data_IF_115564958523
#
_entry.id   IF_115564958523
#
_cell.length_a   1.000
_cell.length_b   1.000
_cell.length_c   1.000
_cell.angle_alpha   90.00
_cell.angle_beta   90.00
_cell.angle_gamma   90.00
#
_symmetry.space_group_name_H-M   'P 1'
#
loop_
_entity.id
_entity.type
_entity.pdbx_description
1 polymer ?
#
# COMPACT_ATOMS: atom_id res chain seq x y z
N UNK A 1 -19.28 -21.18 60.41
CA UNK A 1 -18.30 -21.63 59.69
C UNK A 1 -18.03 -20.73 58.48
N UNK A 2 -17.43 -19.55 58.34
CA UNK A 2 -17.60 -19.15 57.30
C UNK A 2 -16.12 -19.02 56.85
N UNK A 3 -15.98 -19.69 55.47
CA UNK A 3 -14.63 -19.56 54.86
C UNK A 3 -14.34 -18.43 53.73
N UNK A 4 -13.34 -17.80 53.70
CA UNK A 4 -13.14 -17.00 52.55
C UNK A 4 -12.14 -16.73 51.63
N UNK A 5 -12.20 -17.42 50.67
CA UNK A 5 -11.17 -17.10 49.61
C UNK A 5 -12.01 -17.49 48.50
N UNK A 6 -11.43 -17.58 47.21
CA UNK A 6 -10.14 -16.83 47.09
C UNK A 6 -10.39 -15.36 46.01
N UNK A 7 -9.72 -14.90 45.75
CA UNK A 7 -9.06 -13.81 45.38
C UNK A 7 -8.33 -13.46 43.49
N UNK A 8 -8.80 -14.96 42.87
CA UNK A 8 -7.73 -15.46 41.79
C UNK A 8 -9.05 -15.11 40.89
N UNK A 9 -10.09 -14.25 40.82
CA UNK A 9 -11.20 -14.44 39.79
C UNK A 9 -10.88 -12.44 39.36
N UNK A 10 -10.13 -11.31 39.65
CA UNK A 10 -10.03 -10.01 39.73
C UNK A 10 -8.52 -10.16 38.48
N UNK A 11 -7.95 -10.97 37.98
CA UNK A 11 -6.65 -11.09 37.36
C UNK A 11 -6.90 -11.45 35.59
N UNK A 12 -7.97 -12.28 35.53
CA UNK A 12 -8.80 -12.62 34.19
C UNK A 12 -9.21 -11.54 33.57
N UNK A 13 -9.50 -10.54 34.11
CA UNK A 13 -10.33 -9.49 33.26
C UNK A 13 -9.48 -8.21 32.93
N UNK A 14 -8.00 -8.54 33.17
CA UNK A 14 -7.02 -7.58 32.53
C UNK A 14 -6.58 -8.22 31.30
N UNK A 15 -6.55 -9.20 30.73
CA UNK A 15 -6.48 -9.88 29.58
C UNK A 15 -7.58 -8.95 28.57
N UNK A 16 -8.40 -8.20 28.76
CA UNK A 16 -9.14 -7.46 27.50
C UNK A 16 -8.71 -6.88 26.48
N UNK A 17 -7.84 -7.74 25.58
CA UNK A 17 -7.68 -7.39 24.25
C UNK A 17 -6.52 -6.84 24.20
N UNK A 18 -5.42 -6.94 23.31
CA UNK A 18 -4.97 -5.70 22.69
C UNK A 18 -5.81 -4.90 21.88
N UNK A 19 -5.65 -3.35 22.02
CA UNK A 19 -6.84 -2.19 21.90
C UNK A 19 -6.59 -1.91 20.35
N UNK A 20 -6.82 -2.98 19.44
CA UNK A 20 -6.97 -2.83 18.06
C UNK A 20 -8.23 -2.14 18.06
N UNK A 21 -8.35 -1.14 17.71
CA UNK A 21 -9.46 -0.30 16.53
C UNK A 21 -9.72 -0.46 15.36
N UNK A 22 -10.40 -0.69 14.41
CA UNK A 22 -10.46 -1.18 13.17
C UNK A 22 -10.74 0.16 12.41
N UNK A 23 -10.08 0.52 11.49
CA UNK A 23 -9.31 1.86 10.74
C UNK A 23 -10.85 2.44 10.11
N UNK A 24 -11.88 1.14 9.90
CA UNK A 24 -12.68 1.39 8.72
C UNK A 24 -14.30 1.42 9.75
N UNK A 25 -13.94 1.84 11.12
CA UNK A 25 -14.58 1.80 11.83
C UNK A 25 -16.05 3.34 11.19
N UNK A 26 -16.97 2.46 10.53
CA UNK A 26 -17.81 3.44 9.86
C UNK A 26 -18.02 3.29 8.47
N UNK A 27 -17.35 1.88 7.95
CA UNK A 27 -17.67 2.02 6.73
C UNK A 27 -17.58 2.70 5.50
N UNK A 28 -17.88 2.87 4.48
CA UNK A 28 -18.05 3.78 3.34
C UNK A 28 -18.09 5.42 3.80
N UNK A 29 -18.97 5.73 4.92
CA UNK A 29 -19.09 6.41 5.29
C UNK A 29 -18.59 7.35 6.23
N UNK A 30 -17.58 6.19 6.86
CA UNK A 30 -16.66 6.79 7.84
C UNK A 30 -15.93 7.43 8.01
N UNK A 31 -14.79 8.61 8.46
CA UNK A 31 -13.97 9.75 8.24
C UNK A 31 -12.36 9.17 7.50
N UNK A 32 -12.39 8.29 7.95
CA UNK A 32 -11.31 7.64 7.20
C UNK A 32 -11.69 7.11 5.29
N UNK A 33 -12.59 6.54 5.22
CA UNK A 33 -13.02 6.37 3.72
C UNK A 33 -13.28 7.37 2.85
N UNK A 34 -14.11 8.41 3.55
CA UNK A 34 -13.97 10.32 3.03
C UNK A 34 -13.62 10.87 2.78
N UNK A 35 -11.76 10.56 3.95
CA UNK A 35 -10.48 11.27 3.86
C UNK A 35 -9.82 10.96 2.57
N UNK A 36 -9.84 8.90 1.97
CA UNK A 36 -9.63 8.47 0.62
C UNK A 36 -10.29 8.78 -0.36
N UNK A 37 -11.28 8.89 -0.24
CA UNK A 37 -11.98 9.54 -1.41
C UNK A 37 -11.68 10.92 -2.09
N UNK A 38 -11.35 11.84 -1.15
CA UNK A 38 -11.15 12.99 -1.35
C UNK A 38 -9.24 12.80 -2.08
N UNK A 39 -8.68 12.11 -2.13
CA UNK A 39 -7.47 11.99 -2.64
C UNK A 39 -7.04 11.62 -4.29
N UNK A 40 -6.52 12.99 -4.79
CA UNK A 40 -6.35 12.86 -6.46
C UNK A 40 -5.20 12.12 -6.71
N UNK A 41 -4.68 10.99 -7.25
CA UNK A 41 -3.68 10.82 -7.70
C UNK A 41 -3.27 11.14 -9.48
N UNK A 42 -2.38 11.74 -9.11
CA UNK A 42 -1.24 12.88 -10.23
C UNK A 42 -0.88 11.66 -11.31
N UNK A 43 -0.78 11.96 -12.60
CA UNK A 43 -0.60 10.86 -13.57
C UNK A 43 1.02 10.48 -13.11
N UNK A 44 1.34 8.94 -13.69
CA UNK A 44 2.84 8.64 -13.10
C UNK A 44 2.98 8.03 -14.71
N UNK A 45 4.45 8.17 -15.18
CA UNK A 45 4.33 7.98 -16.00
C UNK A 45 4.81 6.54 -16.95
N UNK A 46 4.89 5.87 -17.90
CA UNK A 46 5.10 4.29 -18.26
C UNK A 46 3.89 3.45 -17.91
N UNK A 47 4.09 1.83 -18.26
CA UNK A 47 3.29 0.83 -17.90
C UNK A 47 3.28 0.85 -16.70
N UNK A 48 4.43 1.02 -15.57
CA UNK A 48 4.67 0.64 -14.05
C UNK A 48 3.37 1.91 -14.19
N UNK A 49 3.83 2.59 -14.17
CA UNK A 49 2.97 3.98 -13.56
C UNK A 49 1.19 4.05 -13.97
N UNK A 50 1.00 3.48 -15.30
CA UNK A 50 -0.39 3.41 -15.11
C UNK A 50 -0.93 2.15 -14.65
N UNK A 51 -0.43 1.03 -14.43
CA UNK A 51 -0.62 0.11 -13.83
C UNK A 51 -0.85 0.25 -12.06
N UNK A 52 0.21 1.24 -11.54
CA UNK A 52 0.25 1.70 -9.75
C UNK A 52 -0.88 2.57 -10.14
N UNK A 53 -1.16 3.74 -10.40
CA UNK A 53 -2.39 4.55 -10.98
C UNK A 53 -3.62 4.29 -10.88
N UNK A 54 -4.06 3.49 -11.74
CA UNK A 54 -5.12 2.31 -11.35
C UNK A 54 -5.09 1.70 -10.79
N UNK A 55 -4.05 1.16 -9.80
CA UNK A 55 -4.25 0.52 -9.00
C UNK A 55 -5.00 1.24 -7.32
N UNK A 56 -4.16 2.14 -7.30
CA UNK A 56 -4.73 3.39 -6.60
C UNK A 56 -5.67 4.06 -6.64
N UNK A 57 -6.55 4.24 -8.02
CA UNK A 57 -7.64 4.56 -8.07
C UNK A 57 -8.85 4.00 -7.78
N UNK A 58 -8.14 2.59 -7.97
CA UNK A 58 -9.34 1.34 -7.80
C UNK A 58 -9.82 1.34 -5.66
N UNK A 59 -8.18 1.82 -5.34
CA UNK A 59 -8.61 1.27 -3.74
C UNK A 59 -9.21 2.95 -3.28
N UNK A 60 -8.97 3.88 -3.53
CA UNK A 60 -8.80 4.91 -3.26
C UNK A 60 -10.47 5.24 -3.50
N UNK A 61 -11.07 5.10 -4.43
CA UNK A 61 -12.13 5.42 -5.05
C UNK A 61 -11.73 7.00 -5.78
N UNK A 62 -12.51 7.32 -7.09
CA UNK A 62 -12.34 8.27 -8.02
C UNK A 62 -12.83 9.50 -7.11
N UNK A 63 -12.33 10.64 -6.52
CA UNK A 63 -13.14 11.44 -6.09
C UNK A 63 -14.66 12.04 -7.26
N UNK A 64 -15.02 12.53 -6.90
CA UNK A 64 -16.63 13.16 -6.92
C UNK A 64 -15.67 14.72 -7.93
N UNK A 65 -15.80 15.16 -9.58
CA UNK A 65 -15.49 16.13 -9.81
C UNK A 65 -15.67 17.61 -8.53
N UNK A 66 -14.61 17.97 -8.47
CA UNK A 66 -14.07 18.73 -7.91
C UNK A 66 -13.98 18.71 -6.23
N UNK A 67 -13.80 17.42 -5.43
CA UNK A 67 -14.09 17.56 -3.88
C UNK A 67 -12.36 17.14 -3.90
N UNK A 68 -11.78 17.03 -4.88
CA UNK A 68 -10.35 16.67 -4.52
C UNK A 68 -9.70 17.24 -3.51
N UNK A 69 -9.22 16.67 -2.48
CA UNK A 69 -8.98 18.14 -1.27
C UNK A 69 -7.23 17.45 -1.10
N UNK A 70 -7.13 16.61 -1.24
CA UNK A 70 -5.43 15.87 -1.43
C UNK A 70 -5.00 15.32 -2.56
N UNK A 71 -3.60 15.61 -2.98
CA UNK A 71 -3.02 15.33 -4.13
C UNK A 71 -1.87 14.41 -4.33
N UNK A 72 -1.76 12.97 -4.59
CA UNK A 72 -1.23 12.16 -4.16
C UNK A 72 -0.14 11.86 -5.13
N UNK A 73 1.22 12.51 -5.16
CA UNK A 73 2.56 12.63 -5.90
C UNK A 73 2.97 11.10 -5.99
N UNK A 74 3.23 10.18 -7.15
CA UNK A 74 4.33 8.92 -6.72
C UNK A 74 5.38 9.34 -8.36
N UNK A 75 6.45 8.87 -7.79
CA UNK A 75 7.16 8.60 -8.49
C UNK A 75 7.89 7.61 -8.42
N UNK A 76 8.03 6.40 -9.80
CA UNK A 76 8.21 5.12 -9.63
C UNK A 76 9.86 4.72 -10.21
N UNK A 77 10.78 4.05 -9.42
CA UNK A 77 11.66 3.35 -10.08
C UNK A 77 11.49 1.74 -10.28
N UNK A 78 11.56 1.15 -11.64
CA UNK A 78 11.13 -0.19 -11.53
C UNK A 78 12.53 -1.07 -12.85
N UNK A 79 13.41 -1.66 -11.84
CA UNK A 79 14.58 -2.54 -12.26
C UNK A 79 14.06 -3.75 -12.27
N UNK A 80 14.49 -4.47 -13.75
CA UNK A 80 14.65 -5.71 -13.50
C UNK A 80 16.13 -6.37 -13.84
N UNK A 81 16.74 -7.25 -12.76
CA UNK A 81 18.06 -7.81 -12.59
C UNK A 81 18.31 -8.99 -12.53
N UNK A 82 19.28 -10.28 -13.58
CA UNK A 82 19.51 -11.43 -13.05
C UNK A 82 20.00 -11.67 -11.88
N UNK A 83 19.28 -12.19 -10.81
CA UNK A 83 19.72 -13.00 -9.98
C UNK A 83 20.24 -14.01 -10.10
N UNK A 84 20.00 -15.27 -11.02
CA UNK A 84 20.71 -16.83 -10.69
C UNK A 84 21.25 -16.90 -12.04
N UNK A 85 22.91 -17.03 -12.30
CA UNK A 85 23.61 -17.54 -13.00
C UNK A 85 24.29 -18.69 -13.04
N UNK A 86 23.79 -19.42 -14.27
CA UNK A 86 24.77 -21.37 -14.24
C UNK A 86 25.93 -20.75 -14.34
N UNK A 87 26.76 -21.80 -14.19
CA UNK A 87 28.08 -22.20 -14.42
C UNK A 87 28.63 -21.60 -15.72
N UNK A 88 27.49 -21.85 -16.66
CA UNK A 88 27.62 -21.48 -18.19
C UNK A 88 27.27 -19.97 -18.21
N UNK A 89 26.78 -19.21 -17.01
CA UNK A 89 26.49 -17.52 -17.35
C UNK A 89 25.25 -17.65 -17.80
N UNK A 90 24.40 -18.45 -17.79
CA UNK A 90 22.76 -18.52 -18.38
C UNK A 90 22.02 -17.78 -17.55
N UNK A 91 21.50 -16.99 -17.40
CA UNK A 91 20.41 -16.59 -16.32
C UNK A 91 18.93 -17.39 -16.13
N UNK A 92 19.46 -17.67 -14.86
CA UNK A 92 17.85 -18.52 -15.12
C UNK A 92 16.80 -18.40 -13.89
N UNK A 93 17.30 -16.92 -13.39
CA UNK A 93 16.16 -16.44 -12.45
C UNK A 93 16.17 -14.75 -12.85
N UNK A 94 15.37 -13.98 -12.58
CA UNK A 94 15.45 -13.10 -12.78
C UNK A 94 14.79 -12.38 -11.06
N UNK A 95 15.60 -11.10 -11.29
CA UNK A 95 14.60 -10.53 -10.16
C UNK A 95 13.98 -9.11 -10.11
N UNK A 96 12.75 -8.60 -10.55
CA UNK A 96 12.05 -7.28 -10.29
C UNK A 96 11.76 -6.36 -9.36
N UNK A 97 11.89 -5.39 -9.08
CA UNK A 97 12.22 -4.48 -8.18
C UNK A 97 11.01 -3.32 -8.54
N UNK A 98 10.47 -2.74 -7.88
CA UNK A 98 9.12 -1.91 -8.15
C UNK A 98 9.46 -0.95 -6.99
N UNK A 99 9.47 0.12 -7.01
CA UNK A 99 10.00 0.91 -5.24
C UNK A 99 9.01 2.72 -6.57
N UNK A 100 8.43 3.17 -5.09
CA UNK A 100 7.77 4.29 -4.87
C UNK A 100 8.07 5.32 -4.14
N UNK A 101 8.35 6.42 -4.41
CA UNK A 101 8.56 7.31 -3.59
C UNK A 101 6.99 8.36 -3.49
N UNK A 102 6.43 8.62 -2.59
CA UNK A 102 5.01 9.45 -2.77
C UNK A 102 5.33 10.22 -1.88
N UNK A 103 4.07 11.34 -2.08
CA UNK A 103 4.09 12.61 -1.38
C UNK A 103 2.66 12.67 -1.75
N UNK A 104 2.40 13.00 -0.41
CA UNK A 104 0.55 13.18 0.04
C UNK A 104 0.41 14.71 0.18
N UNK A 105 -0.08 15.59 -0.75
CA UNK A 105 0.00 17.08 -0.78
C UNK A 105 -1.28 17.76 -0.70
N UNK A 106 -1.46 18.74 0.32
CA UNK A 106 -2.88 19.43 0.73
C UNK A 106 -2.83 20.59 -0.57
N UNK A 107 -3.89 20.25 -1.22
CA UNK A 107 -4.29 21.03 -2.69
C UNK A 107 -4.49 22.38 -2.48
N UNK A 108 -5.14 22.89 -1.12
CA UNK A 108 -5.01 24.38 -0.86
C UNK A 108 -3.68 25.11 -0.71
N UNK A 109 -3.26 23.99 0.58
CA UNK A 109 -2.16 25.22 0.54
C UNK A 109 -0.88 24.61 0.02
N UNK A 110 -0.55 23.61 -0.51
CA UNK A 110 0.21 23.32 -1.44
C UNK A 110 1.51 22.62 -0.40
N UNK A 111 1.03 22.32 0.96
CA UNK A 111 1.72 21.59 2.40
C UNK A 111 2.14 19.87 1.62
N UNK A 112 3.26 19.47 2.06
CA UNK A 112 3.53 17.99 1.97
C UNK A 112 3.15 17.50 3.33
N UNK A 113 1.77 17.04 3.29
CA UNK A 113 1.25 15.82 4.61
C UNK A 113 2.31 14.88 5.07
N UNK A 114 2.61 13.83 4.20
CA UNK A 114 3.34 12.67 4.00
C UNK A 114 4.22 12.29 2.95
N UNK A 115 5.67 12.33 3.12
CA UNK A 115 6.40 11.54 2.71
C UNK A 115 6.87 10.43 2.88
N UNK A 116 6.75 8.92 2.08
CA UNK A 116 6.93 7.84 2.73
C UNK A 116 7.45 7.50 1.10
N UNK A 117 8.08 5.98 1.17
CA UNK A 117 8.48 5.18 0.02
C UNK A 117 7.97 3.94 0.27
N UNK A 118 7.28 3.13 -0.29
CA UNK A 118 6.47 1.69 -0.57
C UNK A 118 7.50 1.42 -1.93
N UNK A 119 7.78 -0.29 -1.54
CA UNK A 119 8.01 -0.88 -2.53
C UNK A 119 7.84 -2.23 -2.45
N UNK A 120 8.23 -3.48 -3.48
CA UNK A 120 8.04 -4.74 -3.37
C UNK A 120 9.29 -5.68 -4.74
N UNK A 121 9.30 -6.79 -4.44
CA UNK A 121 9.91 -6.88 -5.23
C UNK A 121 9.56 -8.42 -5.86
N UNK A 122 9.75 -9.54 -7.05
CA UNK A 122 9.30 -10.77 -7.33
C UNK A 122 10.23 -11.56 -8.19
N UNK A 123 10.74 -12.42 -7.91
CA UNK A 123 11.37 -13.46 -8.58
C UNK A 123 10.77 -13.95 -9.84
N UNK A 124 11.41 -13.63 -10.97
CA UNK A 124 10.57 -14.60 -12.19
C UNK A 124 11.77 -15.65 -12.85
N UNK A 125 11.02 -16.82 -13.08
CA UNK A 125 12.05 -18.17 -13.69
C UNK A 125 12.15 -17.98 -14.94
N UNK A 126 13.55 -17.95 -15.57
CA UNK A 126 14.02 -17.69 -16.67
C UNK A 126 13.48 -19.10 -17.48
N UNK A 127 12.86 -19.33 -18.53
CA UNK A 127 12.38 -20.48 -19.03
C UNK A 127 12.76 -20.75 -20.90
N UNK A 128 13.15 -21.51 -21.31
CA UNK A 128 13.33 -21.95 -22.70
C UNK A 128 12.33 -20.90 -23.59
N UNK A 129 11.13 -20.83 -23.23
CA UNK A 129 10.17 -19.87 -23.99
C UNK A 129 10.32 -18.48 -23.52
N UNK A 130 10.78 -17.53 -24.71
CA UNK A 130 11.05 -16.61 -24.58
C UNK A 130 9.54 -15.36 -23.93
N UNK A 131 8.62 -16.21 -25.04
CA UNK A 131 7.18 -15.79 -24.75
C UNK A 131 6.50 -16.27 -22.90
N UNK A 132 6.94 -16.72 -22.51
CA UNK A 132 6.71 -17.22 -20.98
C UNK A 132 7.38 -16.53 -20.39
N UNK A 133 8.66 -16.11 -20.08
CA UNK A 133 9.26 -15.25 -19.40
C UNK A 133 9.02 -13.54 -19.78
N UNK A 134 8.59 -13.38 -20.35
CA UNK A 134 8.13 -11.69 -21.05
C UNK A 134 6.68 -12.02 -20.01
N UNK A 135 5.66 -12.81 -20.08
CA UNK A 135 4.37 -12.80 -19.43
C UNK A 135 4.59 -13.16 -17.93
N UNK A 136 5.53 -14.05 -17.77
CA UNK A 136 5.80 -13.55 -16.36
C UNK A 136 6.13 -12.29 -15.31
N UNK A 137 6.85 -11.89 -16.39
CA UNK A 137 7.73 -10.24 -16.38
C UNK A 137 6.53 -9.42 -16.07
N UNK A 138 5.35 -9.31 -16.92
CA UNK A 138 4.46 -8.51 -16.77
C UNK A 138 3.15 -9.09 -15.89
N UNK A 139 2.93 -10.50 -15.79
CA UNK A 139 2.42 -11.25 -14.04
C UNK A 139 3.10 -9.96 -13.08
N UNK A 140 4.26 -10.41 -12.76
CA UNK A 140 5.31 -9.70 -11.99
C UNK A 140 5.07 -8.61 -11.51
N UNK A 141 4.98 -7.50 -12.97
CA UNK A 141 4.47 -6.08 -12.62
C UNK A 141 3.23 -5.84 -12.27
N UNK A 142 2.22 -6.35 -12.82
CA UNK A 142 1.05 -6.11 -12.22
C UNK A 142 0.81 -6.34 -11.02
N UNK A 143 1.19 -7.45 -10.28
CA UNK A 143 1.24 -7.85 -8.98
C UNK A 143 2.01 -6.82 -8.15
N UNK A 144 3.10 -6.81 -8.53
CA UNK A 144 3.99 -5.32 -7.79
C UNK A 144 3.37 -4.09 -7.33
N UNK A 145 2.49 -4.05 -8.94
CA UNK A 145 2.03 -2.90 -9.05
C UNK A 145 0.82 -2.27 -7.71
N UNK A 146 0.11 -3.68 -7.24
CA UNK A 146 -1.47 -4.14 -6.45
C UNK A 146 -0.45 -4.11 -5.59
N UNK A 147 0.76 -4.32 -4.80
CA UNK A 147 1.36 -4.47 -3.84
C UNK A 147 1.49 -3.36 -2.93
N UNK A 148 1.95 -2.24 -3.76
CA UNK A 148 2.67 -1.24 -3.50
C UNK A 148 1.48 0.13 -3.79
N UNK A 149 0.16 -0.21 -4.50
CA UNK A 149 -1.27 0.54 -4.02
C UNK A 149 -1.40 0.05 -2.91
N UNK A 150 -1.58 -1.00 -2.55
CA UNK A 150 -2.12 -1.38 -0.50
C UNK A 150 -0.97 -1.04 0.16
N UNK A 151 0.36 -0.78 0.03
CA UNK A 151 1.26 -0.20 1.08
C UNK A 151 0.77 1.38 0.73
N UNK A 152 0.89 2.22 0.09
CA UNK A 152 0.42 3.50 -0.27
C UNK A 152 -0.54 3.79 0.47
N UNK A 153 -1.99 3.44 0.14
CA UNK A 153 -3.18 3.81 0.58
C UNK A 153 -3.22 3.04 2.08
N UNK A 154 -2.62 1.68 2.66
CA UNK A 154 -2.91 1.46 4.25
C UNK A 154 -1.90 2.65 4.86
N UNK A 155 -0.63 3.40 4.28
CA UNK A 155 -0.46 4.41 5.04
C UNK A 155 -1.29 5.52 4.95
N UNK A 156 -1.46 6.01 3.83
CA UNK A 156 -2.61 7.50 3.71
C UNK A 156 -4.07 7.02 4.85
N UNK A 157 -4.51 6.00 4.73
CA UNK A 157 -5.51 5.29 5.70
C UNK A 157 -5.17 5.68 6.88
N UNK A 158 -3.76 5.44 7.70
CA UNK A 158 -3.44 5.82 9.00
C UNK A 158 -3.17 6.91 8.70
N UNK A 159 -2.69 7.75 7.87
CA UNK A 159 -2.54 9.38 8.30
C UNK A 159 -3.25 9.40 8.66
N UNK A 160 -4.99 9.31 7.66
CA UNK A 160 -5.84 10.20 8.04
C UNK A 160 -6.65 9.86 9.43
N UNK A 161 -6.79 8.58 9.62
CA UNK A 161 -7.03 7.94 11.05
C UNK A 161 -6.34 8.84 12.80
N UNK A 162 -5.02 9.33 11.99
CA UNK A 162 -4.60 9.65 13.30
C UNK A 162 -4.61 11.32 13.15
N UNK A 163 -5.32 11.91 12.02
CA UNK A 163 -5.92 13.61 11.86
C UNK A 163 -6.99 13.60 12.41
N UNK A 164 -8.01 12.63 12.07
CA UNK A 164 -9.14 12.98 12.46
C UNK A 164 -9.69 12.93 14.11
N UNK A 165 -8.53 11.90 14.80
CA UNK A 165 -8.60 11.98 16.10
C UNK A 165 -7.92 12.99 17.09
N UNK A 166 -7.08 13.89 16.44
CA UNK A 166 -6.44 15.14 16.81
C UNK A 166 -7.62 16.15 16.94
N UNK A 167 -8.31 16.42 16.21
CA UNK A 167 -9.86 16.75 15.87
C UNK A 167 -10.58 16.68 17.30
#
# INVERSE_FOLDING_TARGET
>A
MRAPAPPLLALALLVSGCGLHPLYSGGGAGPVAQALHSVEVAPIGGRSGWLVRTALEDRLGAPADGSARYRLVVRLDDDISGYGIRSDNTVTRERRTLRARYQLVDAGQGTVLLDATAGSDAGIDVVSSEYATVAAEQTALERLSKEIADQIVARVALYAARTGRQK
#
